data_IF_898465154177
#
_entry.id   IF_898465154177
#
_cell.length_a   1.000
_cell.length_b   1.000
_cell.length_c   1.000
_cell.angle_alpha   90.00
_cell.angle_beta   90.00
_cell.angle_gamma   90.00
#
_symmetry.space_group_name_H-M   'P 1'
#
loop_
_entity.id
_entity.type
_entity.pdbx_description
1 polymer ?
#
# COMPACT_ATOMS: atom_id res chain seq x y z
N UNK A 1 -5.69 -4.98 -3.27
CA UNK A 1 -5.68 -4.30 -4.74
C UNK A 1 -6.57 -3.01 -4.44
N UNK A 2 -5.99 -1.77 -4.37
CA UNK A 2 -6.77 -0.57 -4.37
C UNK A 2 -6.25 0.24 -5.90
N UNK A 3 -7.43 0.62 -6.18
CA UNK A 3 -7.80 1.33 -7.43
C UNK A 3 -7.97 2.64 -7.76
N UNK A 4 -7.44 3.57 -8.09
CA UNK A 4 -7.42 4.80 -7.88
C UNK A 4 -9.04 5.10 -8.52
N UNK A 5 -10.00 6.12 -8.29
CA UNK A 5 -10.50 6.43 -9.14
C UNK A 5 -10.00 6.91 -10.69
N UNK A 6 -10.09 6.69 -11.54
CA UNK A 6 -9.53 7.85 -12.55
C UNK A 6 -10.54 9.07 -13.00
N UNK A 7 -10.29 10.49 -12.92
CA UNK A 7 -11.16 10.81 -13.68
C UNK A 7 -11.41 10.87 -14.90
N UNK A 8 -12.42 9.95 -15.35
CA UNK A 8 -12.78 9.79 -16.95
C UNK A 8 -12.14 9.50 -18.00
N UNK A 9 -11.64 8.85 -18.15
CA UNK A 9 -11.69 8.08 -20.09
C UNK A 9 -11.72 6.95 -20.25
N UNK A 10 -11.79 5.93 -19.40
CA UNK A 10 -12.27 4.54 -19.62
C UNK A 10 -12.90 3.93 -19.05
N UNK A 11 -14.43 3.73 -19.10
CA UNK A 11 -15.28 2.79 -18.21
C UNK A 11 -15.47 1.72 -18.50
N UNK A 12 -13.99 1.09 -17.66
CA UNK A 12 -14.08 -0.40 -17.89
C UNK A 12 -14.52 -0.98 -16.55
N UNK A 13 -15.67 -1.58 -16.83
CA UNK A 13 -16.18 -1.97 -15.54
C UNK A 13 -15.70 -2.92 -14.34
N UNK A 14 -15.06 -2.64 -13.07
CA UNK A 14 -14.67 -3.09 -12.04
C UNK A 14 -14.55 -4.44 -12.27
N UNK A 15 -13.65 -5.28 -12.20
CA UNK A 15 -13.26 -6.42 -12.24
C UNK A 15 -14.04 -7.56 -11.25
N UNK A 16 -15.01 -8.36 -11.46
CA UNK A 16 -15.94 -9.14 -10.41
C UNK A 16 -15.10 -10.10 -10.12
N UNK A 17 -14.69 -10.70 -8.74
CA UNK A 17 -14.29 -11.87 -8.53
C UNK A 17 -14.94 -12.51 -7.66
N UNK A 18 -15.21 -14.06 -7.83
CA UNK A 18 -16.32 -15.25 -7.38
C UNK A 18 -15.60 -15.23 -5.87
N UNK A 19 -14.38 -15.37 -6.01
CA UNK A 19 -13.24 -15.68 -4.85
C UNK A 19 -13.34 -14.91 -3.83
N UNK A 20 -14.35 -15.27 -2.57
CA UNK A 20 -14.16 -14.21 -1.13
C UNK A 20 -12.72 -13.84 -0.83
N UNK A 21 -11.58 -14.40 -1.08
CA UNK A 21 -10.38 -13.80 -0.55
C UNK A 21 -9.66 -13.02 -1.39
N UNK A 22 -10.18 -12.63 -2.93
CA UNK A 22 -10.48 -10.97 -3.31
C UNK A 22 -11.11 -10.27 -3.03
N UNK A 23 -10.70 -9.02 -2.36
CA UNK A 23 -10.70 -7.57 -2.62
C UNK A 23 -10.58 -6.91 -3.21
N UNK A 24 -11.15 -6.13 -3.65
CA UNK A 24 -10.76 -4.87 -4.50
C UNK A 24 -11.35 -3.22 -3.56
N UNK A 25 -10.55 -2.49 -3.64
CA UNK A 25 -10.93 -1.15 -2.82
C UNK A 25 -10.84 -0.23 -4.28
N UNK A 26 -12.17 0.59 -4.29
CA UNK A 26 -12.10 1.68 -5.45
C UNK A 26 -12.41 2.99 -4.82
N UNK A 27 -10.81 3.45 -4.93
CA UNK A 27 -10.56 4.76 -4.25
C UNK A 27 -9.48 5.29 -3.94
N UNK A 28 -9.46 6.14 -3.29
CA UNK A 28 -8.12 7.06 -3.26
C UNK A 28 -7.42 6.24 -1.66
N UNK A 29 -5.87 6.10 -1.59
CA UNK A 29 -5.10 5.42 -0.58
C UNK A 29 -5.82 5.69 0.95
N UNK A 30 -6.00 7.24 1.01
CA UNK A 30 -6.31 8.11 2.32
C UNK A 30 -8.13 7.25 2.50
N UNK A 31 -8.75 7.15 1.49
CA UNK A 31 -10.14 6.34 1.88
C UNK A 31 -10.28 5.20 1.74
N UNK A 32 -9.28 4.49 1.92
CA UNK A 32 -9.61 2.71 1.25
C UNK A 32 -8.87 1.92 2.34
N UNK A 33 -7.70 2.53 2.52
CA UNK A 33 -6.73 1.63 3.61
C UNK A 33 -7.20 1.67 4.86
N UNK A 34 -7.86 2.59 4.80
CA UNK A 34 -8.57 2.51 6.63
C UNK A 34 -9.46 1.46 6.60
N UNK A 35 -10.63 0.96 5.33
CA UNK A 35 -11.35 0.10 5.49
C UNK A 35 -10.74 -1.62 5.39
N UNK A 36 -9.28 -1.29 5.24
CA UNK A 36 -8.85 -2.73 4.99
C UNK A 36 -8.23 -3.24 6.94
N UNK A 37 -8.38 -4.69 6.90
CA UNK A 37 -8.02 -4.99 8.13
C UNK A 37 -7.12 -6.08 7.77
N UNK A 38 -5.91 -6.07 8.26
CA UNK A 38 -4.93 -7.29 8.11
C UNK A 38 -5.31 -8.59 9.12
N UNK A 39 -5.53 -9.87 8.86
CA UNK A 39 -5.80 -11.12 10.02
C UNK A 39 -4.13 -11.31 10.41
N UNK A 40 -4.35 -11.65 12.09
CA UNK A 40 -3.27 -11.44 12.54
C UNK A 40 -2.22 -12.84 12.28
N UNK A 41 -2.89 -13.63 11.34
CA UNK A 41 -1.84 -14.68 11.63
C UNK A 41 -0.82 -15.12 10.26
N UNK A 42 -0.97 -13.81 9.24
CA UNK A 42 0.48 -14.74 8.52
C UNK A 42 1.14 -13.57 7.95
N UNK A 43 2.41 -14.07 7.82
CA UNK A 43 3.36 -13.00 7.00
C UNK A 43 2.72 -12.35 6.21
N UNK A 44 2.79 -10.96 6.22
CA UNK A 44 2.33 -9.92 5.22
C UNK A 44 3.30 -9.90 3.66
N UNK A 45 2.65 -9.75 2.72
CA UNK A 45 3.31 -9.01 1.47
C UNK A 45 2.64 -8.14 1.02
N UNK A 46 3.31 -6.88 0.92
CA UNK A 46 3.04 -5.79 0.35
C UNK A 46 3.35 -5.63 -0.43
N UNK A 47 2.72 -5.57 -1.62
CA UNK A 47 3.29 -4.81 -3.29
C UNK A 47 2.72 -3.48 -2.79
N UNK A 48 3.56 -2.81 -3.29
CA UNK A 48 3.87 -1.17 -2.98
C UNK A 48 4.61 -0.50 -4.93
N UNK A 49 3.09 -0.03 -5.40
CA UNK A 49 3.05 0.12 -6.59
C UNK A 49 2.14 1.46 -6.77
N UNK A 50 2.65 2.15 -6.11
CA UNK A 50 2.42 3.82 -5.47
C UNK A 50 2.53 5.04 -6.47
N UNK A 51 3.52 5.20 -7.35
CA UNK A 51 5.08 5.86 -7.77
C UNK A 51 4.89 7.22 -7.35
N UNK A 52 4.06 7.51 -6.86
CA UNK A 52 4.24 8.89 -5.34
C UNK A 52 4.76 8.81 -4.39
N UNK A 53 5.70 9.60 -3.45
CA UNK A 53 6.44 9.84 -2.50
C UNK A 53 5.06 9.86 -1.14
N UNK A 54 4.04 10.57 -1.65
CA UNK A 54 2.62 10.73 -0.91
C UNK A 54 1.78 9.63 -0.41
N UNK A 55 1.54 8.85 -1.98
CA UNK A 55 0.97 7.54 -1.93
C UNK A 55 1.93 6.26 -1.12
N UNK A 56 3.15 6.23 -1.03
CA UNK A 56 3.95 5.63 -0.78
C UNK A 56 3.97 5.51 1.10
N UNK A 57 4.23 6.66 1.27
CA UNK A 57 4.41 7.28 3.08
C UNK A 57 3.13 6.87 3.77
N UNK A 58 1.82 6.95 3.04
CA UNK A 58 0.61 7.03 3.34
C UNK A 58 0.84 5.15 3.61
N UNK A 59 0.83 4.55 2.65
CA UNK A 59 0.61 3.18 2.88
C UNK A 59 1.78 2.71 3.75
N UNK A 60 2.78 3.07 3.75
CA UNK A 60 3.80 2.58 5.19
C UNK A 60 4.13 2.89 6.53
N UNK A 61 2.90 4.57 6.40
CA UNK A 61 2.46 4.59 8.17
C UNK A 61 1.51 4.03 8.28
N UNK A 62 0.20 3.61 7.53
CA UNK A 62 -0.82 3.01 7.81
C UNK A 62 -0.27 1.35 8.81
N UNK A 63 0.27 0.58 7.35
CA UNK A 63 0.50 -0.55 8.04
C UNK A 63 2.05 -0.69 9.47
N UNK A 64 1.83 0.37 9.61
CA UNK A 64 3.26 0.62 10.81
C UNK A 64 3.08 0.08 11.63
N UNK A 65 2.20 -0.45 12.47
CA UNK A 65 1.76 -1.23 13.66
C UNK A 65 1.08 -2.52 13.44
N UNK A 66 0.79 -3.14 11.64
CA UNK A 66 0.23 -4.30 11.15
C UNK A 66 1.33 -5.22 10.55
N UNK A 67 2.71 -4.85 10.77
CA UNK A 67 3.79 -5.22 9.55
C UNK A 67 4.50 -6.66 11.05
N UNK A 68 3.81 -8.08 11.19
CA UNK A 68 4.78 -8.52 11.95
C UNK A 68 6.16 -8.66 11.07
N UNK A 69 6.82 -9.47 12.08
CA UNK A 69 8.26 -9.59 11.66
C UNK A 69 8.24 -11.32 10.57
N UNK A 70 8.95 -10.51 9.17
CA UNK A 70 8.97 -11.72 8.21
C UNK A 70 8.19 -11.14 7.31
N UNK A 71 7.26 -9.94 7.06
CA UNK A 71 6.67 -8.88 6.57
C UNK A 71 7.43 -8.55 5.04
N UNK A 72 7.42 -8.94 3.86
CA UNK A 72 7.90 -8.24 2.47
C UNK A 72 7.34 -7.46 2.01
N UNK A 73 7.93 -6.35 2.24
CA UNK A 73 7.98 -4.91 1.17
C UNK A 73 8.36 -5.13 -0.29
N UNK A 74 7.65 -4.92 -1.46
CA UNK A 74 8.35 -5.61 -2.91
C UNK A 74 7.70 -3.67 -3.39
N UNK A 75 8.51 -3.36 -4.00
CA UNK A 75 8.62 -2.11 -4.56
C UNK A 75 8.61 -2.32 -6.01
N UNK A 76 7.84 -1.49 -7.19
CA UNK A 76 7.76 -1.52 -8.30
C UNK A 76 8.60 -0.39 -8.61
N UNK A 77 8.78 0.79 -8.10
CA UNK A 77 9.43 2.04 -8.81
C UNK A 77 10.45 2.44 -7.66
N UNK A 78 11.39 1.33 -7.04
CA UNK A 78 12.24 1.82 -5.79
C UNK A 78 13.59 2.61 -6.26
N UNK A 79 14.04 2.67 -7.71
CA UNK A 79 14.73 3.34 -8.52
C UNK A 79 14.67 4.60 -8.44
N UNK A 80 13.17 5.29 -8.38
CA UNK A 80 12.81 6.47 -8.17
C UNK A 80 13.52 6.84 -6.85
N UNK A 81 14.72 8.03 -6.84
CA UNK A 81 15.13 8.57 -5.79
C UNK A 81 14.05 9.55 -4.96
N UNK A 82 13.07 10.27 -5.50
CA UNK A 82 12.44 11.30 -4.73
C UNK A 82 11.10 11.05 -4.33
N UNK A 83 10.58 9.26 -4.63
CA UNK A 83 9.30 9.03 -4.55
C UNK A 83 9.76 7.57 -3.43
N UNK A 84 9.12 6.50 -3.99
CA UNK A 84 8.94 5.74 -3.17
C UNK A 84 10.60 5.14 -2.13
N UNK A 85 11.42 5.59 -2.93
CA UNK A 85 12.78 5.26 -1.87
C UNK A 85 12.83 6.15 -0.95
N UNK A 86 12.76 7.70 -1.48
CA UNK A 86 12.52 8.19 -0.09
C UNK A 86 11.55 8.13 1.03
N UNK A 87 10.80 8.11 0.67
CA UNK A 87 9.09 7.73 1.64
C UNK A 87 9.52 6.38 1.98
N UNK A 88 10.36 5.56 1.97
CA UNK A 88 10.91 4.46 2.17
C UNK A 88 11.94 4.67 3.59
N UNK A 89 12.78 5.65 3.08
CA UNK A 89 14.05 5.92 3.74
C UNK A 89 13.56 7.07 5.22
N UNK A 90 12.61 7.73 4.93
CA UNK A 90 11.72 8.92 5.83
C UNK A 90 11.13 8.10 6.34
N UNK A 91 10.16 6.89 6.21
CA UNK A 91 10.03 5.84 7.15
C UNK A 91 10.91 5.38 8.04
N UNK A 92 11.90 4.57 7.44
CA UNK A 92 13.28 4.11 8.53
C UNK A 92 13.92 4.54 9.35
N UNK A 93 14.14 6.00 8.73
CA UNK A 93 14.61 7.34 10.13
C UNK A 93 13.80 7.26 11.36
N UNK A 94 12.23 7.55 11.04
CA UNK A 94 11.25 7.73 12.11
C UNK A 94 11.21 6.89 13.11
N UNK A 95 11.48 5.62 12.33
CA UNK A 95 11.03 4.36 13.40
C UNK A 95 12.62 3.67 13.90
N UNK A 96 13.70 4.48 13.58
CA UNK A 96 14.81 3.78 14.39
C UNK A 96 15.19 4.25 15.73
N UNK A 97 14.17 5.16 16.20
CA UNK A 97 14.09 5.37 17.65
C UNK A 97 13.36 4.41 18.78
N UNK A 98 12.31 3.60 18.29
CA UNK A 98 11.25 2.46 18.32
C UNK A 98 12.14 0.85 19.05
N UNK A 99 13.39 1.05 19.40
CA UNK A 99 14.19 -0.19 19.65
C UNK A 99 15.09 0.02 21.23
#
# INVERSE_FOLDING_TARGET
>A
MIIPRAASRWATSFPKFSDPRVRLFQGWFHETLPLYTTSPHEALVINIDCDLYSSTSFVLNHFREAMPIGTWLYFDEFGSWDHECRAFRDFLAENRNEV
#
